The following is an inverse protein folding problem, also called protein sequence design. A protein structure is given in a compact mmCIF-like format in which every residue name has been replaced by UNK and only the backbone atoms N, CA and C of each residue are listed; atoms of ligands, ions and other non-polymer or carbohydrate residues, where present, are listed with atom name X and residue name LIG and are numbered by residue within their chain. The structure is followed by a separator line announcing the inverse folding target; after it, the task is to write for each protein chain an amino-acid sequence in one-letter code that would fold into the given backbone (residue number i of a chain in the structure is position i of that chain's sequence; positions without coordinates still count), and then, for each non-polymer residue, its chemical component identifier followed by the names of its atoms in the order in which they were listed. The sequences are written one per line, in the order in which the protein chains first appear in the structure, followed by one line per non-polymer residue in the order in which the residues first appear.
data_IF_728612062060
#
_entry.id   IF_728612062060
#
_cell.length_a   1.000
_cell.length_b   1.000
_cell.length_c   1.000
_cell.angle_alpha   90.00
_cell.angle_beta   90.00
_cell.angle_gamma   90.00
#
_symmetry.space_group_name_H-M   'P 1'
#
loop_
_entity.id
_entity.type
_entity.pdbx_description
1 polymer ?
#
# COMPACT_ATOMS: atom_id res chain seq x y z
N UNK A 1 -7.36 -1.63 -5.95
CA UNK A 1 -8.16 -0.78 -5.41
C UNK A 1 -9.11 -0.20 -6.36
N UNK A 2 -9.27 -0.67 -7.85
CA UNK A 2 -10.65 -0.61 -8.41
C UNK A 2 -11.52 -1.42 -7.99
N UNK A 3 -11.43 -2.38 -7.01
CA UNK A 3 -12.92 -2.92 -6.50
C UNK A 3 -12.87 -2.12 -5.45
N UNK A 4 -12.65 -1.57 -4.13
CA UNK A 4 -13.16 -0.55 -3.48
C UNK A 4 -13.02 0.62 -3.24
N UNK A 5 -12.36 1.21 -4.55
CA UNK A 5 -12.29 3.03 -4.66
C UNK A 5 -13.17 3.21 -5.79
N UNK A 6 -13.36 2.48 -6.59
CA UNK A 6 -13.60 2.51 -8.53
C UNK A 6 -12.50 3.63 -9.31
N UNK A 7 -11.73 3.10 -8.86
CA UNK A 7 -10.49 4.01 -9.59
C UNK A 7 -9.39 3.26 -9.51
N UNK A 8 -8.29 3.56 -10.16
CA UNK A 8 -6.87 3.05 -10.54
C UNK A 8 -5.99 3.85 -8.96
N UNK A 9 -4.61 3.04 -9.05
CA UNK A 9 -3.98 3.00 -8.28
C UNK A 9 -3.24 4.65 -9.08
N UNK A 10 -2.73 5.58 -7.96
CA UNK A 10 -1.84 6.46 -8.30
C UNK A 10 -0.49 5.96 -7.88
N UNK A 11 0.40 6.26 -8.59
CA UNK A 11 1.86 5.86 -8.55
C UNK A 11 2.37 6.96 -7.83
N UNK A 12 3.56 6.93 -6.77
CA UNK A 12 3.71 8.11 -6.49
C UNK A 12 5.82 7.84 -5.94
N UNK A 13 5.80 8.74 -6.30
CA UNK A 13 7.64 7.93 -5.82
C UNK A 13 7.73 9.26 -4.60
N UNK A 14 7.99 8.38 -3.40
CA UNK A 14 7.72 9.19 -1.91
C UNK A 14 9.22 9.58 -1.72
N UNK A 15 8.95 10.90 -0.84
CA UNK A 15 10.25 11.79 -0.25
C UNK A 15 11.29 10.91 0.38
N UNK A 16 10.67 10.32 0.93
CA UNK A 16 11.13 9.27 1.88
C UNK A 16 11.63 8.21 1.25
N UNK A 17 12.33 6.98 2.11
CA UNK A 17 13.40 5.77 2.04
C UNK A 17 11.80 4.68 2.33
N UNK A 18 11.38 4.18 2.27
CA UNK A 18 10.98 2.53 2.46
C UNK A 18 12.18 1.29 2.71
N UNK A 19 11.41 0.63 3.56
CA UNK A 19 12.31 -0.70 4.00
C UNK A 19 12.30 -1.78 2.85
N UNK A 20 11.37 -1.44 1.64
CA UNK A 20 11.47 -1.80 0.81
C UNK A 20 12.62 -1.62 -0.35
N UNK A 21 13.77 -0.50 0.39
CA UNK A 21 14.87 -0.43 -0.43
C UNK A 21 15.80 -1.55 0.60
N UNK A 22 15.60 -2.32 1.07
CA UNK A 22 16.18 -3.74 1.73
C UNK A 22 15.98 -4.85 0.76
N UNK A 23 14.58 -4.85 0.84
CA UNK A 23 13.89 -6.02 -0.11
C UNK A 23 14.90 -6.26 -1.40
N UNK A 24 14.48 -5.07 -1.80
CA UNK A 24 15.59 -5.20 -3.10
C UNK A 24 16.86 -5.14 -3.13
N UNK A 25 17.70 -4.56 -2.18
CA UNK A 25 19.06 -4.54 -1.97
C UNK A 25 19.32 -6.11 -1.97
N UNK A 26 18.78 -6.56 -0.40
CA UNK A 26 19.65 -7.76 0.15
C UNK A 26 18.91 -8.98 -0.46
N UNK A 27 17.54 -9.05 -1.09
CA UNK A 27 16.37 -10.02 -1.40
C UNK A 27 16.75 -10.48 -2.91
N UNK A 28 16.79 -9.34 -3.51
CA UNK A 28 16.93 -8.77 -4.68
C UNK A 28 15.02 -9.76 -5.50
N UNK A 29 14.46 -8.97 -4.73
CA UNK A 29 13.10 -8.91 -4.63
C UNK A 29 12.51 -7.29 -4.78
N UNK A 30 11.97 -7.46 -6.96
CA UNK A 30 11.87 -5.94 -6.99
C UNK A 30 9.92 -5.45 -7.10
N UNK A 31 9.30 -7.10 -6.87
CA UNK A 31 7.76 -6.78 -7.10
C UNK A 31 7.21 -6.46 -5.88
N UNK A 32 7.88 -5.45 -5.08
CA UNK A 32 7.29 -4.82 -3.33
C UNK A 32 6.90 -3.78 -3.48
N UNK A 33 5.86 -3.32 -3.16
CA UNK A 33 5.35 -1.84 -3.28
C UNK A 33 5.55 -1.87 -1.32
N UNK A 34 5.32 0.02 -1.56
CA UNK A 34 4.89 0.59 0.00
C UNK A 34 3.30 0.36 -0.42
N UNK A 35 2.19 0.57 0.14
CA UNK A 35 0.66 0.97 0.67
C UNK A 35 0.14 0.98 1.94
N UNK A 36 -0.46 1.87 1.95
CA UNK A 36 -1.20 2.29 3.08
C UNK A 36 -2.12 3.27 3.04
N UNK A 37 -3.11 4.01 3.89
CA UNK A 37 -3.89 4.98 4.27
C UNK A 37 -2.54 5.98 5.01
N UNK A 38 -2.97 7.02 5.15
CA UNK A 38 -2.80 8.13 5.66
C UNK A 38 -1.98 9.40 4.66
N UNK A 39 -1.57 11.02 5.45
CA UNK A 39 -1.40 11.73 4.70
C UNK A 39 0.16 11.98 5.11
N UNK A 40 0.95 11.39 3.91
CA UNK A 40 2.24 11.66 3.32
C UNK A 40 2.82 13.04 3.90
N UNK A 41 2.39 14.12 3.75
CA UNK A 41 2.47 15.67 4.44
C UNK A 41 2.72 15.80 5.69
N UNK A 42 1.70 15.00 6.45
CA UNK A 42 1.76 14.96 7.87
C UNK A 42 2.50 14.26 8.52
N UNK A 43 3.40 13.35 7.68
CA UNK A 43 3.88 12.19 8.63
C UNK A 43 5.02 12.85 9.37
N UNK A 44 5.14 12.45 10.51
CA UNK A 44 6.01 13.42 11.70
C UNK A 44 6.13 14.62 11.70
N UNK A 45 4.68 15.08 11.27
CA UNK A 45 4.22 16.38 12.15
C UNK A 45 3.13 16.17 13.33
N UNK A 46 3.20 17.56 14.28
CA UNK A 46 2.44 17.39 14.88
C UNK A 46 0.31 17.21 14.65
N UNK A 47 0.31 16.62 15.12
CA UNK A 47 -1.52 16.12 14.78
C UNK A 47 -1.68 15.24 13.50
N UNK A 48 -0.55 14.51 13.59
CA UNK A 48 -1.03 13.49 12.34
C UNK A 48 -1.87 12.47 12.86
N UNK A 49 -2.51 12.34 11.38
CA UNK A 49 -3.39 11.52 12.00
C UNK A 49 -4.27 10.32 10.34
N UNK A 50 -4.97 9.69 10.46
CA UNK A 50 -4.99 8.83 9.53
C UNK A 50 -7.15 8.59 10.02
N UNK A 51 -7.31 8.97 8.78
CA UNK A 51 -9.21 8.53 8.44
C UNK A 51 -9.32 7.13 8.75
N UNK A 52 -10.67 6.65 9.58
CA UNK A 52 -11.06 5.30 10.40
C UNK A 52 -11.59 5.02 8.99
N UNK A 53 -12.33 5.47 8.15
CA UNK A 53 -12.75 5.25 7.33
C UNK A 53 -11.49 4.37 5.82
N UNK A 54 -10.89 5.33 5.61
CA UNK A 54 -9.45 5.03 5.33
C UNK A 54 -8.78 3.75 5.59
N UNK A 55 -8.51 3.26 6.94
CA UNK A 55 -7.80 2.55 7.59
C UNK A 55 -8.38 1.02 6.99
N UNK A 56 -10.11 1.00 7.21
CA UNK A 56 -11.00 0.12 7.01
C UNK A 56 -10.82 -0.09 5.29
N UNK A 57 -10.76 0.45 4.51
CA UNK A 57 -10.89 0.78 3.09
C UNK A 57 -9.74 -0.07 2.40
N UNK A 58 -8.58 -0.11 3.22
CA UNK A 58 -7.17 -0.05 3.05
C UNK A 58 -6.90 -1.26 3.44
N UNK A 59 -7.22 -1.72 4.30
CA UNK A 59 -7.17 -2.92 5.35
C UNK A 59 -7.86 -4.37 3.98
N UNK A 60 -9.40 -3.60 3.68
CA UNK A 60 -9.90 -4.53 2.70
C UNK A 60 -9.37 -4.58 1.46
N UNK A 61 -8.24 -3.66 0.68
CA UNK A 61 -7.73 -3.27 -0.53
C UNK A 61 -6.31 -4.51 -0.20
N UNK A 62 -6.24 -4.85 1.44
CA UNK A 62 -4.64 -5.51 1.42
C UNK A 62 -5.01 -7.25 1.59
N UNK A 63 -6.69 -7.49 2.04
CA UNK A 63 -7.06 -8.21 2.24
C UNK A 63 -7.30 -9.07 0.92
N UNK A 64 -7.94 -8.77 -0.23
CA UNK A 64 -7.52 -9.05 -1.83
C UNK A 64 -6.95 -9.22 -2.31
N UNK A 65 -5.74 -8.63 -1.84
CA UNK A 65 -4.17 -8.21 -3.07
C UNK A 65 -3.40 -9.57 -2.05
N UNK A 66 -4.21 -10.22 -0.85
CA UNK A 66 -3.32 -11.15 -0.34
C UNK A 66 -3.63 -12.43 -0.78
N UNK A 67 -5.62 -12.68 -0.78
CA UNK A 67 -6.22 -13.50 -1.50
C UNK A 67 -6.21 -13.36 -3.10
N UNK A 68 -5.62 -12.95 -3.78
CA UNK A 68 -5.24 -13.24 -5.09
C UNK A 68 -3.64 -13.76 -5.17
N UNK A 69 -2.88 -13.15 -4.03
CA UNK A 69 -1.74 -13.97 -4.39
C UNK A 69 -0.93 -14.78 -3.99
N UNK A 70 -2.33 -15.47 -2.65
CA UNK A 70 -1.27 -16.68 -1.73
C UNK A 70 -2.88 -17.88 -1.94
N UNK A 71 -3.77 -16.91 -2.99
CA UNK A 71 -4.64 -18.39 -3.16
C UNK A 71 -4.96 -18.46 -4.61
N UNK A 72 -4.18 -17.80 -5.72
CA UNK A 72 -4.68 -17.87 -7.06
C UNK A 72 -5.89 -17.36 -7.58
N UNK A 73 -6.76 -16.37 -6.54
CA UNK A 73 -7.87 -15.98 -7.04
C UNK A 73 -8.23 -14.82 -8.31
N UNK A 74 -6.94 -14.09 -8.32
CA UNK A 74 -7.21 -13.25 -9.67
C UNK A 74 -6.76 -13.91 -10.47
N UNK A 75 -5.74 -15.22 -10.64
CA UNK A 75 -4.68 -15.59 -12.09
C UNK A 75 -5.99 -16.77 -13.12
N UNK A 76 -7.30 -15.94 -13.37
CA UNK A 76 -7.81 -16.28 -13.99
C UNK A 76 -8.20 -15.13 -14.98
#
# INVERSE_FOLDING_TARGET
IMEIFDREPDYVISPGTYDQKHIARIGHIYDCIAYGPGILDLAHRPDEWVGISDMVESAKVMAIGLNILLSGAGAR
#
